data_IF_924939918823
#
_entry.id   IF_924939918823
#
_cell.length_a   1.000
_cell.length_b   1.000
_cell.length_c   1.000
_cell.angle_alpha   90.00
_cell.angle_beta   90.00
_cell.angle_gamma   90.00
#
_symmetry.space_group_name_H-M   'P 1'
#
loop_
_entity.id
_entity.type
_entity.pdbx_description
1 polymer ?
#
# COMPACT_ATOMS: atom_id res chain seq x y z
N UNK A 1 -7.34 22.00 15.89
CA UNK A 1 -8.48 20.99 17.15
C UNK A 1 -9.82 20.99 16.92
N UNK A 2 -9.84 19.99 16.58
CA UNK A 2 -10.84 18.88 16.51
C UNK A 2 -12.04 18.85 17.34
N UNK A 3 -13.38 18.33 17.73
CA UNK A 3 -14.23 18.54 18.34
C UNK A 3 -13.90 17.45 19.81
N UNK A 4 -13.39 16.29 19.51
CA UNK A 4 -12.83 15.97 20.40
C UNK A 4 -11.96 16.35 21.16
N UNK A 5 -11.20 16.61 20.84
CA UNK A 5 -9.99 17.28 21.41
C UNK A 5 -10.08 18.41 22.66
N UNK A 6 -11.26 19.42 21.42
CA UNK A 6 -12.22 20.19 22.16
C UNK A 6 -12.69 20.03 23.65
N UNK A 7 -13.22 18.66 23.44
CA UNK A 7 -14.18 18.44 24.71
C UNK A 7 -13.18 17.61 25.70
N UNK A 8 -12.34 17.02 25.33
CA UNK A 8 -11.03 16.58 26.30
C UNK A 8 -10.68 17.60 26.82
N UNK A 9 -10.33 19.06 26.37
CA UNK A 9 -9.36 19.98 27.04
C UNK A 9 -10.24 20.66 27.84
N UNK A 10 -11.98 20.35 27.67
CA UNK A 10 -12.60 21.26 29.02
C UNK A 10 -13.24 19.90 30.03
N UNK A 11 -12.90 18.70 30.02
CA UNK A 11 -13.51 17.86 30.94
C UNK A 11 -12.41 17.14 31.58
N UNK A 12 -13.12 15.82 32.76
CA UNK A 12 -11.93 15.54 33.76
C UNK A 12 -11.31 14.29 32.98
N UNK A 13 -10.59 14.46 32.00
CA UNK A 13 -10.31 13.27 31.14
C UNK A 13 -8.83 14.01 31.16
N UNK A 14 -8.08 14.44 31.72
CA UNK A 14 -6.65 15.50 31.99
C UNK A 14 -5.52 14.31 31.03
N UNK A 15 -6.02 13.35 31.43
CA UNK A 15 -4.77 11.89 30.81
C UNK A 15 -5.00 11.84 29.80
N UNK A 16 -6.43 12.37 28.94
CA UNK A 16 -6.21 11.79 27.54
C UNK A 16 -5.53 12.99 26.69
N UNK A 17 -5.34 13.87 27.08
CA UNK A 17 -5.00 15.25 26.78
C UNK A 17 -3.99 15.54 25.81
N UNK A 18 -2.59 14.88 26.31
CA UNK A 18 -1.59 14.62 25.45
C UNK A 18 -1.59 13.40 24.48
N UNK A 19 -2.31 12.71 24.85
CA UNK A 19 -2.66 11.35 23.96
C UNK A 19 -3.00 11.84 22.55
N UNK A 20 -1.79 11.37 21.56
CA UNK A 20 -2.27 11.64 19.98
C UNK A 20 -3.24 11.26 19.32
N UNK A 21 -4.45 12.04 19.81
CA UNK A 21 -5.58 11.50 19.32
C UNK A 21 -5.97 12.24 17.89
N UNK A 22 -5.96 10.94 16.69
CA UNK A 22 -6.61 11.74 15.70
C UNK A 22 -7.95 11.42 15.53
N UNK A 23 -8.85 12.27 15.51
CA UNK A 23 -10.07 13.01 15.30
C UNK A 23 -10.14 12.63 13.76
N UNK A 24 -10.73 11.36 13.44
CA UNK A 24 -10.85 10.83 12.08
C UNK A 24 -11.95 9.79 11.73
N UNK A 25 -12.76 9.94 11.11
CA UNK A 25 -13.20 8.75 10.36
C UNK A 25 -12.99 7.44 9.77
N UNK A 26 -11.37 7.69 10.00
CA UNK A 26 -10.12 6.91 8.99
C UNK A 26 -9.18 6.33 9.75
N UNK A 27 -9.39 4.65 9.72
CA UNK A 27 -8.48 3.93 10.44
C UNK A 27 -6.99 4.11 10.10
N UNK A 28 -6.05 4.50 11.05
CA UNK A 28 -4.80 5.09 11.21
C UNK A 28 -4.08 3.51 10.76
N UNK A 29 -3.63 3.27 9.58
CA UNK A 29 -2.58 1.40 9.53
C UNK A 29 -1.26 1.92 8.94
N UNK A 30 -0.41 1.01 9.38
CA UNK A 30 0.60 0.60 8.55
C UNK A 30 0.90 -0.26 7.50
N UNK A 31 1.25 0.24 6.19
CA UNK A 31 1.34 -0.46 5.55
C UNK A 31 2.24 -0.73 4.60
N UNK A 32 2.87 -2.23 4.54
CA UNK A 32 4.06 -2.40 3.67
C UNK A 32 3.61 -3.24 2.66
N UNK A 33 4.62 -3.31 1.77
CA UNK A 33 4.90 -4.41 0.56
C UNK A 33 5.98 -4.97 1.01
N UNK A 34 5.61 -6.65 0.77
CA UNK A 34 7.01 -7.57 1.26
C UNK A 34 6.87 -8.71 0.19
N UNK A 35 7.79 -9.24 -0.20
CA UNK A 35 8.01 -10.58 -0.60
C UNK A 35 8.06 -12.17 0.48
N UNK A 36 7.24 -12.99 0.59
CA UNK A 36 6.95 -14.03 1.24
C UNK A 36 8.00 -15.29 0.74
N UNK A 37 8.93 -15.06 0.11
CA UNK A 37 9.98 -15.75 0.08
C UNK A 37 10.95 -14.36 -0.76
N UNK A 38 12.33 -15.15 0.18
CA UNK A 38 13.86 -13.99 -0.80
C UNK A 38 13.73 -14.23 -2.14
N UNK A 39 13.39 -15.68 -2.87
CA UNK A 39 13.76 -16.07 -3.98
C UNK A 39 13.18 -15.20 -4.84
N UNK A 40 11.95 -14.97 -4.71
CA UNK A 40 10.77 -13.85 -5.77
C UNK A 40 11.12 -12.58 -5.87
N UNK A 41 12.01 -12.76 -7.43
CA UNK A 41 12.19 -10.72 -7.16
C UNK A 41 10.96 -10.06 -7.29
N UNK A 42 10.01 -10.44 -6.90
CA UNK A 42 8.71 -9.07 -6.75
C UNK A 42 8.79 -9.67 -5.31
N UNK A 43 7.59 -8.12 -4.78
CA UNK A 43 7.12 -8.59 -3.83
C UNK A 43 5.64 -9.45 -4.35
N UNK A 44 4.81 -9.66 -3.16
CA UNK A 44 3.77 -10.86 -3.39
C UNK A 44 2.67 -10.68 -2.25
N UNK A 45 3.38 -9.97 -1.01
CA UNK A 45 2.50 -9.63 -0.06
C UNK A 45 2.06 -8.20 0.28
N UNK A 46 1.03 -7.35 1.03
CA UNK A 46 0.70 -6.40 1.55
C UNK A 46 -0.04 -6.85 2.84
N UNK A 47 1.18 -5.79 3.32
CA UNK A 47 0.87 -6.27 5.00
C UNK A 47 0.23 -4.86 5.94
N UNK A 48 -0.44 -5.12 6.04
CA UNK A 48 -1.32 -4.47 7.21
C UNK A 48 -1.16 -4.53 8.76
N UNK A 49 -0.59 -3.41 9.48
CA UNK A 49 -0.14 -3.01 10.98
C UNK A 49 -1.11 -2.26 11.52
N UNK A 50 -1.13 -1.97 13.04
CA UNK A 50 -1.80 -0.56 13.26
C UNK A 50 -0.98 -0.95 14.76
N UNK A 51 -0.47 0.66 14.85
CA UNK A 51 -0.03 0.98 15.74
C UNK A 51 -0.41 0.47 17.73
N UNK A 52 0.43 -0.13 18.10
CA UNK A 52 0.49 -0.48 19.24
C UNK A 52 0.74 0.70 20.37
N UNK A 53 -0.36 0.96 21.23
CA UNK A 53 0.13 2.57 22.41
C UNK A 53 0.62 2.04 23.40
N UNK A 54 2.15 2.84 22.90
CA UNK A 54 3.36 2.26 23.89
C UNK A 54 3.23 1.81 25.69
N UNK A 55 3.26 0.90 26.05
CA UNK A 55 3.24 0.55 27.31
C UNK A 55 4.35 0.94 28.48
N UNK A 56 4.01 2.14 29.15
CA UNK A 56 5.48 1.85 29.96
C UNK A 56 5.65 1.06 31.24
N UNK A 57 7.19 0.15 30.83
CA UNK A 57 8.43 1.32 30.94
C UNK A 57 8.95 1.43 29.54
N UNK A 58 8.42 0.68 28.90
CA UNK A 58 9.09 0.37 27.00
C UNK A 58 8.51 1.58 26.38
N UNK A 59 9.31 2.49 25.66
CA UNK A 59 8.98 3.45 25.14
C UNK A 59 8.41 2.63 22.93
N UNK A 60 9.28 1.55 22.94
CA UNK A 60 8.83 1.13 21.46
C UNK A 60 7.65 1.40 21.04
N UNK A 61 7.43 2.09 19.94
CA UNK A 61 5.74 1.78 18.97
C UNK A 61 5.71 0.46 18.42
N UNK A 62 5.23 -0.90 18.82
CA UNK A 62 5.24 -1.97 18.76
C UNK A 62 4.02 -1.66 17.50
N UNK A 63 3.90 -2.59 16.52
CA UNK A 63 3.25 -2.63 15.67
C UNK A 63 2.74 -4.19 16.01
N UNK A 64 1.46 -3.89 15.95
CA UNK A 64 0.57 -5.16 15.72
C UNK A 64 0.25 -5.62 13.90
N UNK A 65 0.76 -6.75 13.64
CA UNK A 65 0.04 -7.54 12.42
C UNK A 65 -1.45 -7.51 12.36
N UNK A 66 -2.63 -6.85 11.25
CA UNK A 66 -3.95 -6.89 11.33
C UNK A 66 -4.24 -7.71 10.34
N UNK A 67 -3.31 -8.22 9.64
CA UNK A 67 -3.14 -8.64 7.92
C UNK A 67 -1.98 -8.57 7.10
N UNK A 68 -2.09 -10.12 6.47
CA UNK A 68 -1.48 -10.21 4.95
C UNK A 68 -2.25 -10.28 4.43
N UNK A 69 -1.95 -9.86 2.83
CA UNK A 69 -2.86 -9.86 1.84
C UNK A 69 -1.68 -10.54 0.54
N UNK A 70 -2.13 -11.25 -0.39
CA UNK A 70 -1.44 -11.75 -1.66
C UNK A 70 -1.95 -10.59 -2.35
N UNK A 71 -0.59 -9.74 -3.47
CA UNK A 71 -1.09 -9.25 -4.25
C UNK A 71 -1.86 -9.71 -5.19
N UNK A 72 -1.72 -10.96 -5.46
CA UNK A 72 -2.68 -11.69 -6.55
C UNK A 72 -4.52 -11.36 -6.42
N UNK A 73 -4.21 -11.32 -5.49
CA UNK A 73 -6.01 -10.42 -4.13
C UNK A 73 -5.79 -8.94 -4.21
N UNK A 74 -5.26 -8.25 -4.66
CA UNK A 74 -5.17 -6.84 -4.43
C UNK A 74 -4.76 -5.49 -5.49
N UNK A 75 -5.36 -5.16 -5.99
CA UNK A 75 -5.13 -3.95 -7.05
C UNK A 75 -4.90 -2.95 -6.45
N UNK A 76 -3.72 -2.40 -6.25
CA UNK A 76 -3.20 -1.30 -6.43
C UNK A 76 -3.22 0.01 -7.00
N UNK A 77 -4.09 1.00 -6.93
CA UNK A 77 -3.96 2.16 -8.00
C UNK A 77 -4.07 3.35 -7.61
N UNK A 78 -3.30 4.72 -8.17
CA UNK A 78 -3.24 5.89 -7.70
C UNK A 78 -4.49 6.19 -7.50
N UNK A 79 -5.15 6.87 -6.79
CA UNK A 79 -6.64 7.57 -6.94
C UNK A 79 -6.21 9.25 -7.20
N UNK A 80 -5.49 10.21 -6.09
CA UNK A 80 -5.08 11.65 -6.03
C UNK A 80 -3.88 11.35 -5.71
N UNK A 81 -3.09 12.33 -6.27
CA UNK A 81 -1.89 13.11 -6.41
C UNK A 81 -1.90 13.83 -5.47
N UNK A 82 -2.93 15.17 -5.65
CA UNK A 82 -3.20 16.06 -4.25
C UNK A 82 -3.26 15.69 -3.44
N UNK A 83 -4.29 14.64 -3.04
CA UNK A 83 -4.60 14.51 -1.42
C UNK A 83 -3.61 13.17 -1.26
N UNK A 84 -1.99 12.54 -1.91
CA UNK A 84 -1.86 11.50 -1.27
C UNK A 84 -2.33 9.97 -1.17
N UNK A 85 -3.51 9.92 -1.99
CA UNK A 85 -4.17 8.79 -1.91
C UNK A 85 -4.07 7.36 -3.21
N UNK A 86 -3.85 6.59 -2.61
CA UNK A 86 -4.30 5.36 -3.61
C UNK A 86 -5.16 4.57 -2.76
N UNK A 87 -5.55 3.88 -3.87
CA UNK A 87 -7.12 2.86 -3.96
C UNK A 87 -6.20 1.30 -3.86
N UNK A 88 -6.91 0.88 -3.21
CA UNK A 88 -6.81 -0.50 -3.01
C UNK A 88 -8.44 -1.32 -3.59
N UNK A 89 -8.22 -2.18 -3.88
CA UNK A 89 -9.57 -2.82 -4.36
C UNK A 89 -9.10 -4.56 -4.40
N UNK A 90 -9.86 -4.95 -3.85
CA UNK A 90 -10.22 -6.46 -3.49
C UNK A 90 -10.25 -7.44 -4.54
N UNK A 91 -10.32 -8.64 -5.12
CA UNK A 91 -10.89 -9.15 -5.63
C UNK A 91 -11.82 -9.48 -5.55
N UNK A 92 -12.69 -9.52 -4.19
CA UNK A 92 -14.11 -9.54 -3.74
C UNK A 92 -14.67 -8.36 -4.31
N UNK A 93 -14.12 -7.14 -4.61
CA UNK A 93 -15.46 -6.13 -5.20
C UNK A 93 -14.89 -4.51 -4.38
N UNK A 94 -14.31 -5.03 -2.67
CA UNK A 94 -14.55 -4.29 -1.57
C UNK A 94 -13.48 -3.00 -1.98
N UNK A 95 -13.61 -1.98 -1.94
CA UNK A 95 -12.81 -0.84 -2.42
C UNK A 95 -12.14 -0.26 -0.83
N UNK A 96 -10.87 0.06 -1.19
CA UNK A 96 -10.58 1.08 -0.01
C UNK A 96 -9.39 2.22 -0.44
N UNK A 97 -9.62 3.22 0.32
CA UNK A 97 -9.09 4.71 0.14
C UNK A 97 -7.61 4.94 1.14
N UNK A 98 -6.69 4.63 0.70
CA UNK A 98 -5.14 4.99 1.73
C UNK A 98 -4.82 6.42 1.48
N UNK A 99 -4.97 7.18 2.87
CA UNK A 99 -4.44 8.13 1.95
C UNK A 99 -2.74 8.31 3.01
N UNK A 100 -1.57 8.74 2.52
CA UNK A 100 -0.60 8.89 3.01
C UNK A 100 -0.58 9.96 4.38
N UNK A 101 -0.01 9.26 5.44
CA UNK A 101 0.20 10.02 6.83
C UNK A 101 1.93 10.66 7.07
N UNK A 102 2.55 11.58 6.65
CA UNK A 102 3.40 11.50 7.10
C UNK A 102 3.68 12.71 7.61
N UNK A 103 5.17 13.23 8.15
CA UNK A 103 5.51 14.56 8.70
C UNK A 103 6.02 15.67 6.85
N UNK A 104 4.51 16.82 6.85
CA UNK A 104 5.06 17.48 5.47
C UNK A 104 6.20 17.28 5.08
N UNK A 105 7.51 17.63 5.37
CA UNK A 105 8.77 17.73 4.53
C UNK A 105 9.28 16.29 3.74
N UNK A 106 8.67 14.89 4.47
CA UNK A 106 8.44 13.80 3.91
C UNK A 106 7.96 13.00 3.43
N UNK A 107 6.87 13.25 3.39
CA UNK A 107 5.55 13.12 2.33
C UNK A 107 5.29 13.28 0.89
N UNK A 108 5.79 13.87 0.47
CA UNK A 108 6.08 13.88 -0.98
C UNK A 108 7.38 12.84 -1.45
N UNK A 109 8.65 12.62 -0.63
CA UNK A 109 8.98 11.29 -0.95
C UNK A 109 8.82 10.36 -0.78
N UNK A 110 8.27 10.01 0.39
CA UNK A 110 7.19 8.70 0.59
C UNK A 110 6.31 8.37 -0.55
N UNK A 111 5.60 9.30 -0.83
CA UNK A 111 5.01 9.42 -1.36
C UNK A 111 5.00 8.50 -3.08
N UNK A 112 5.91 9.35 -3.22
CA UNK A 112 7.18 9.29 -5.12
C UNK A 112 7.42 7.74 -4.95
N UNK A 113 8.03 7.24 -3.53
CA UNK A 113 8.46 5.78 -3.37
C UNK A 113 7.15 5.15 -3.21
N UNK A 114 6.05 5.27 -3.27
CA UNK A 114 4.87 4.42 -3.29
C UNK A 114 4.44 4.71 -4.89
N UNK A 115 4.68 5.48 -5.88
CA UNK A 115 4.14 5.69 -6.76
C UNK A 115 5.43 4.87 -7.90
N UNK A 116 6.64 4.99 -7.45
CA UNK A 116 7.35 3.49 -7.93
C UNK A 116 7.03 2.68 -7.56
N UNK A 117 6.80 2.28 -6.62
CA UNK A 117 6.37 1.10 -6.18
C UNK A 117 4.89 0.16 -7.28
N UNK A 118 4.13 1.51 -7.51
CA UNK A 118 3.07 0.69 -8.02
C UNK A 118 3.01 0.11 -9.52
N UNK A 119 4.39 1.34 -9.77
CA UNK A 119 4.44 0.88 -11.67
C UNK A 119 5.38 -0.39 -11.52
N UNK A 120 6.16 -0.54 -10.54
CA UNK A 120 6.82 -2.04 -10.58
C UNK A 120 6.26 -3.13 -10.49
N UNK A 121 4.77 -2.60 -9.23
CA UNK A 121 3.90 -3.62 -9.70
C UNK A 121 2.87 -3.95 -10.36
N UNK A 122 2.76 -3.18 -11.14
CA UNK A 122 1.94 -2.91 -12.76
C UNK A 122 3.00 -3.69 -13.42
N UNK A 123 3.43 -3.32 -14.16
CA UNK A 123 4.78 -4.01 -15.08
C UNK A 123 4.83 -5.03 -14.84
N UNK A 124 5.66 -5.42 -13.37
CA UNK A 124 5.62 -7.04 -13.32
C UNK A 124 4.34 -8.32 -13.50
N UNK A 125 3.14 -7.49 -13.34
CA UNK A 125 2.08 -8.21 -13.66
C UNK A 125 1.15 -8.38 -15.40
N UNK A 126 2.03 -8.33 -16.28
CA UNK A 126 1.58 -8.25 -17.20
C UNK A 126 2.52 -8.87 -18.27
N UNK A 127 3.93 -9.71 -18.01
CA UNK A 127 4.52 -10.62 -18.82
C UNK A 127 4.11 -12.48 -18.54
N UNK A 128 3.46 -13.16 -18.80
CA UNK A 128 3.72 -14.21 -19.22
C UNK A 128 4.86 -14.38 -20.36
N UNK A 129 5.38 -15.09 -20.42
CA UNK A 129 6.10 -15.03 -21.25
C UNK A 129 5.10 -15.78 -22.87
N UNK A 130 4.93 -14.77 -23.70
CA UNK A 130 3.86 -15.02 -25.23
C UNK A 130 5.52 -16.38 -25.81
N UNK A 131 4.82 -17.62 -25.88
CA UNK A 131 5.68 -18.34 -26.77
C UNK A 131 6.41 -17.69 -27.77
N UNK A 132 7.86 -17.09 -28.72
CA UNK A 132 8.03 -16.81 -29.76
C UNK A 132 6.81 -18.11 -30.83
N UNK A 133 6.58 -17.24 -32.18
CA UNK A 133 6.25 -18.43 -33.09
C UNK A 133 7.44 -19.32 -33.33
N UNK A 134 7.46 -20.14 -33.37
CA UNK A 134 8.56 -21.52 -34.00
C UNK A 134 8.79 -20.77 -35.43
N UNK A 135 9.99 -20.25 -36.02
CA UNK A 135 10.27 -19.80 -37.17
C UNK A 135 10.76 -21.82 -37.43
N UNK A 136 10.38 -22.09 -38.45
CA UNK A 136 10.82 -22.63 -39.28
C UNK A 136 9.72 -23.76 -40.22
N UNK A 137 10.32 -23.60 -41.65
CA UNK A 137 10.55 -23.65 -42.70
C UNK A 137 10.58 -22.79 -44.32
N UNK A 138 11.53 -22.59 -44.61
CA UNK A 138 11.78 -22.32 -45.86
C UNK A 138 11.15 -22.98 -47.07
N UNK A 139 11.68 -22.80 -48.30
CA UNK A 139 11.08 -23.22 -49.46
C UNK A 139 10.00 -22.57 -50.08
N UNK A 140 9.65 -21.69 -51.11
CA UNK A 140 10.81 -21.87 -52.40
C UNK A 140 10.34 -22.31 -53.25
N UNK A 141 9.09 -21.93 -54.25
CA UNK A 141 8.61 -22.46 -55.93
C UNK A 141 8.96 -20.92 -56.14
N UNK A 142 9.47 -20.77 -57.99
CA UNK A 142 9.03 -19.35 -58.72
C UNK A 142 8.03 -19.92 -59.54
N UNK A 143 7.13 -19.16 -59.74
CA UNK A 143 5.70 -19.05 -60.72
C UNK A 143 6.14 -19.01 -62.03
N UNK A 144 5.73 -20.03 -62.78
CA UNK A 144 6.04 -19.92 -64.58
C UNK A 144 4.70 -20.05 -65.05
N UNK A 145 4.47 -18.92 -66.04
CA UNK A 145 3.67 -18.12 -67.17
C UNK A 145 2.48 -17.91 -66.98
#
# INVERSE_FOLDING_TARGET
>A
MGRLSRYLARGEYGQLRDCPLFESDFLQVTVAIAASSPLLPRPDLLLLARPVLPSPPDPEEELQLLGLLPLSLVRLSLRSLQRHQLRVRLVTGRTFYLQLLAPPPRLPRLFSRWLRLLFVLREAGGRLPQDPPRDGAGLGEPEPQ
#
